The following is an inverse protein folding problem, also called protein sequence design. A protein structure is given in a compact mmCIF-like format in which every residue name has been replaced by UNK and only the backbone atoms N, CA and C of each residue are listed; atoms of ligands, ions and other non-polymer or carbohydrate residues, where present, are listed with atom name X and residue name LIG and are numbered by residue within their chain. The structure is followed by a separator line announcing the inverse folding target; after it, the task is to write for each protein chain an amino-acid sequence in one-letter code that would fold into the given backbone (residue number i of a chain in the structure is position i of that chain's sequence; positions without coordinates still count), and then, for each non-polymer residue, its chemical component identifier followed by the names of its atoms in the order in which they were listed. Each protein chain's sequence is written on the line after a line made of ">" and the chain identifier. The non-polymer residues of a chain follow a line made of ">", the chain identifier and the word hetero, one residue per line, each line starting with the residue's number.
data_IF_335174188077
#
_entry.id   IF_335174188077
#
_cell.length_a   1.000
_cell.length_b   1.000
_cell.length_c   1.000
_cell.angle_alpha   90.00
_cell.angle_beta   90.00
_cell.angle_gamma   90.00
#
_symmetry.space_group_name_H-M   'P 1'
#
loop_
_entity.id
_entity.type
_entity.pdbx_description
1 polymer ?
#
# COMPACT_ATOMS: atom_id res chain seq x y z
N UNK A 1 21.96 15.26 19.69
CA UNK A 1 20.77 14.26 19.23
C UNK A 1 19.57 14.93 18.93
N UNK A 2 19.25 14.85 17.77
CA UNK A 2 18.53 15.90 16.85
C UNK A 2 16.74 15.73 17.52
N UNK A 3 16.07 15.96 17.69
CA UNK A 3 14.16 15.85 18.29
C UNK A 3 13.28 16.04 17.28
N UNK A 4 13.52 15.97 16.31
CA UNK A 4 13.22 15.80 14.94
C UNK A 4 12.18 14.56 14.55
N UNK A 5 13.06 13.94 15.26
CA UNK A 5 12.21 12.47 15.02
C UNK A 5 10.94 12.00 15.96
N UNK A 6 10.59 12.82 16.72
CA UNK A 6 9.35 13.01 17.77
C UNK A 6 8.03 12.84 17.41
N UNK A 7 7.68 13.53 16.79
CA UNK A 7 6.40 14.31 16.48
C UNK A 7 5.82 13.84 15.63
N UNK A 8 4.70 13.22 16.32
CA UNK A 8 3.25 12.65 15.64
C UNK A 8 2.48 13.33 14.34
N UNK A 9 2.23 12.92 13.39
CA UNK A 9 1.32 13.73 12.28
C UNK A 9 0.45 12.91 12.48
N UNK A 10 -1.09 13.39 11.71
CA UNK A 10 -1.91 12.60 11.81
C UNK A 10 -2.01 13.31 10.40
N UNK A 11 -2.55 12.28 9.41
CA UNK A 11 -3.80 12.44 8.17
C UNK A 11 -5.07 11.82 8.08
N UNK A 12 -5.03 13.34 7.56
CA UNK A 12 -7.08 13.00 7.60
C UNK A 12 -7.66 13.05 6.06
N UNK A 13 -8.34 12.01 5.46
CA UNK A 13 -9.03 12.18 4.24
C UNK A 13 -10.33 13.08 4.13
N UNK A 14 -10.54 13.96 5.32
CA UNK A 14 -11.56 14.84 5.25
C UNK A 14 -13.30 14.07 5.24
N UNK A 15 -12.84 12.47 5.78
CA UNK A 15 -13.99 11.51 6.00
C UNK A 15 -14.69 12.18 7.26
N UNK A 16 -15.97 12.29 7.19
CA UNK A 16 -16.86 12.65 8.64
C UNK A 16 -16.50 11.28 9.73
N UNK A 17 -16.57 10.32 9.18
CA UNK A 17 -16.18 8.90 10.24
C UNK A 17 -14.89 8.94 10.72
N UNK A 18 -13.87 10.25 10.89
CA UNK A 18 -12.52 10.26 11.59
C UNK A 18 -13.11 10.90 12.85
N UNK A 19 -14.11 11.62 12.59
CA UNK A 19 -14.51 12.36 13.78
C UNK A 19 -15.21 11.88 14.46
N UNK A 20 -16.13 11.12 14.14
CA UNK A 20 -17.29 10.46 14.91
C UNK A 20 -17.17 8.89 15.46
N UNK A 21 -15.74 8.34 14.83
CA UNK A 21 -15.05 7.28 15.75
C UNK A 21 -14.01 7.57 16.22
N UNK A 22 -13.49 7.92 15.56
CA UNK A 22 -12.09 8.81 16.34
C UNK A 22 -10.81 8.17 16.09
N UNK A 23 -10.23 8.40 14.45
CA UNK A 23 -9.36 7.69 14.45
C UNK A 23 -8.70 8.52 13.11
N UNK A 24 -7.64 8.86 12.58
CA UNK A 24 -7.29 9.33 11.23
C UNK A 24 -6.79 8.62 10.43
N UNK A 25 -6.87 8.94 8.82
CA UNK A 25 -6.57 8.78 8.13
C UNK A 25 -4.74 7.35 8.30
N UNK A 26 -4.13 8.46 8.15
CA UNK A 26 -3.15 7.91 8.93
C UNK A 26 -2.53 8.44 10.06
N UNK A 27 -1.60 7.88 10.48
CA UNK A 27 -0.53 8.31 11.52
C UNK A 27 1.18 7.98 11.15
N UNK A 28 2.16 9.02 11.55
CA UNK A 28 3.53 9.29 11.35
C UNK A 28 3.79 9.21 12.38
N UNK A 29 4.44 8.25 12.67
CA UNK A 29 5.69 8.57 14.14
C UNK A 29 6.88 7.88 13.45
N UNK A 30 8.31 8.65 13.66
CA UNK A 30 9.57 8.72 13.06
C UNK A 30 9.34 8.25 12.00
N UNK A 31 9.98 7.51 11.16
CA UNK A 31 9.88 6.50 9.65
C UNK A 31 8.64 5.65 9.50
N UNK A 32 7.81 5.77 10.35
CA UNK A 32 6.73 4.93 10.44
C UNK A 32 5.43 5.40 10.13
N UNK A 33 4.77 5.06 9.14
CA UNK A 33 3.41 5.60 8.70
C UNK A 33 2.31 4.03 8.97
N UNK A 34 1.37 4.04 9.61
CA UNK A 34 0.61 3.21 9.83
C UNK A 34 -1.01 4.17 9.29
N UNK A 35 -1.30 3.28 7.91
CA UNK A 35 -2.85 3.38 7.19
C UNK A 35 -3.62 2.94 7.69
N UNK A 36 -5.17 3.67 8.36
CA UNK A 36 -6.17 2.78 8.69
C UNK A 36 -6.83 2.09 7.71
N UNK A 37 -8.09 1.22 8.05
CA UNK A 37 -8.78 0.63 7.08
C UNK A 37 -9.11 1.57 6.10
N UNK A 38 -8.64 1.29 4.74
CA UNK A 38 -9.40 2.10 3.35
C UNK A 38 -10.18 0.76 2.92
N UNK A 39 -11.44 1.68 2.12
CA UNK A 39 -12.14 0.89 1.31
C UNK A 39 -12.58 1.22 0.14
N UNK A 40 -13.35 0.95 -0.53
CA UNK A 40 -13.59 0.90 -1.71
C UNK A 40 -14.47 2.60 -2.29
N UNK A 41 -14.53 2.95 -1.43
CA UNK A 41 -15.28 4.39 -1.63
C UNK A 41 -14.72 5.67 -2.04
N UNK A 42 -15.17 5.89 -3.35
CA UNK A 42 -14.34 7.54 -3.39
C UNK A 42 -15.28 8.42 -2.59
N UNK A 43 -13.75 9.12 -1.93
CA UNK A 43 -14.00 10.03 -0.89
C UNK A 43 -14.64 11.12 -1.13
N UNK A 44 -14.21 11.78 -2.61
CA UNK A 44 -14.43 12.75 -3.24
C UNK A 44 -16.16 12.90 -3.56
N UNK A 45 -16.76 11.67 -3.99
CA UNK A 45 -18.61 11.30 -4.63
C UNK A 45 -19.08 10.77 -3.62
N UNK A 46 -18.28 9.85 -2.30
CA UNK A 46 -19.18 8.70 -1.70
C UNK A 46 -19.61 7.87 -2.50
N UNK A 47 -19.20 7.34 -3.58
CA UNK A 47 -19.63 6.70 -4.51
C UNK A 47 -18.81 5.12 -4.26
N UNK A 48 -19.53 4.37 -3.85
CA UNK A 48 -18.65 2.89 -4.40
C UNK A 48 -19.43 1.93 -5.73
N UNK A 49 -18.48 1.11 -5.85
CA UNK A 49 -18.47 0.16 -7.13
C UNK A 49 -18.87 -1.43 -6.24
N UNK A 50 -19.95 -1.88 -7.10
CA UNK A 50 -20.66 -2.89 -6.93
C UNK A 50 -19.31 -4.15 -7.49
N UNK A 51 -18.25 -3.72 -8.23
CA UNK A 51 -17.36 -5.09 -8.95
C UNK A 51 -16.52 -5.09 -7.97
N UNK A 52 -16.05 -6.36 -7.12
CA UNK A 52 -15.28 -6.50 -6.36
C UNK A 52 -13.58 -5.66 -6.86
N UNK A 53 -13.20 -5.84 -8.17
CA UNK A 53 -12.13 -5.63 -8.62
C UNK A 53 -12.10 -4.06 -8.53
N UNK A 54 -13.24 -3.61 -8.63
CA UNK A 54 -12.88 -1.75 -8.50
C UNK A 54 -13.31 -0.76 -7.73
N UNK A 55 -13.54 -1.89 -6.50
CA UNK A 55 -13.67 -1.87 -5.05
C UNK A 55 -11.89 -1.77 -4.25
N UNK A 56 -11.41 -2.84 -4.92
CA UNK A 56 -9.64 -2.88 -4.56
C UNK A 56 -8.70 -1.85 -5.13
N UNK A 57 -9.47 -1.69 -6.42
CA UNK A 57 -8.34 -0.44 -7.13
C UNK A 57 -8.75 0.76 -6.35
N UNK A 58 -9.82 1.38 -6.12
CA UNK A 58 -10.24 2.03 -5.88
C UNK A 58 -9.64 2.46 -4.07
N UNK A 59 -9.54 1.48 -3.12
CA UNK A 59 -9.18 1.27 -2.02
C UNK A 59 -7.60 1.32 -1.96
N UNK A 60 -6.69 0.88 -3.25
CA UNK A 60 -5.52 1.11 -3.05
C UNK A 60 -5.27 2.62 -3.39
N UNK A 61 -6.22 3.42 -4.31
CA UNK A 61 -6.26 4.05 -4.57
C UNK A 61 -5.92 5.56 -3.24
N UNK A 62 -6.91 4.75 -2.78
CA UNK A 62 -6.96 5.97 -1.52
C UNK A 62 -5.85 5.33 -0.20
N UNK A 63 -5.50 4.51 -0.17
CA UNK A 63 -3.74 4.00 0.42
C UNK A 63 -2.76 4.90 0.03
N UNK A 64 -2.70 4.99 -1.32
CA UNK A 64 -1.37 5.95 -2.15
C UNK A 64 -1.53 7.43 -1.87
N UNK A 65 -3.37 7.52 -2.12
CA UNK A 65 -2.80 9.15 -1.28
C UNK A 65 -2.45 9.85 0.10
N UNK A 66 -3.53 8.70 1.05
CA UNK A 66 -2.99 8.89 2.50
C UNK A 66 -1.47 8.51 2.68
N UNK A 67 -0.59 7.38 1.79
CA UNK A 67 0.91 7.49 2.24
C UNK A 67 1.92 8.29 0.80
N UNK A 68 1.27 9.57 0.54
CA UNK A 68 1.16 9.96 -0.42
C UNK A 68 1.69 11.53 0.38
N UNK A 69 0.36 11.40 1.28
CA UNK A 69 -0.10 12.43 2.67
C UNK A 69 0.94 12.78 3.67
N UNK A 70 1.24 11.35 3.97
CA UNK A 70 1.95 11.23 5.06
C UNK A 70 3.83 11.24 4.52
N UNK A 71 4.20 11.90 3.34
CA UNK A 71 5.81 11.67 2.84
C UNK A 71 5.98 10.07 2.53
N UNK A 72 5.46 9.10 2.30
CA UNK A 72 5.74 7.71 1.60
C UNK A 72 4.95 7.66 0.50
N UNK A 73 5.07 6.41 0.27
CA UNK A 73 4.66 5.28 -0.58
C UNK A 73 4.61 4.10 -0.91
N UNK A 74 3.64 3.72 -1.97
CA UNK A 74 3.09 2.10 -1.96
C UNK A 74 4.56 1.49 -1.77
N UNK A 75 5.47 1.99 -2.23
CA UNK A 75 6.79 1.29 -2.58
C UNK A 75 7.81 1.10 -1.16
N UNK A 76 7.14 1.68 -0.77
CA UNK A 76 7.24 1.52 1.04
C UNK A 76 6.71 0.79 1.79
N UNK A 77 5.29 0.20 1.66
CA UNK A 77 4.68 -0.56 2.38
C UNK A 77 5.38 -2.22 2.54
N UNK A 78 5.84 -2.33 3.84
CA UNK A 78 6.21 -3.52 4.16
C UNK A 78 4.94 -4.39 5.12
N UNK A 79 3.83 -4.23 4.89
CA UNK A 79 3.01 -4.88 5.78
C UNK A 79 1.18 -4.70 5.09
N UNK A 80 0.78 -5.83 5.31
CA UNK A 80 -0.70 -5.76 4.41
C UNK A 80 -1.55 -6.15 4.87
N UNK A 81 -2.82 -5.81 5.56
CA UNK A 81 -3.94 -6.93 5.92
C UNK A 81 -4.74 -6.51 5.03
N UNK A 82 -5.70 -7.74 4.08
CA UNK A 82 -7.10 -7.93 3.39
C UNK A 82 -8.15 -8.43 4.41
N UNK A 83 -8.72 -7.58 4.30
CA UNK A 83 -10.41 -8.02 5.21
C UNK A 83 -11.50 -7.92 3.92
N UNK A 84 -11.40 -8.73 3.93
CA UNK A 84 -13.03 -9.73 2.75
C UNK A 84 -14.33 -10.50 3.58
N UNK A 85 -15.26 -9.78 3.57
CA UNK A 85 -16.55 -10.44 3.64
C UNK A 85 -16.62 -11.57 3.74
N UNK A 86 -16.72 -12.11 2.03
CA UNK A 86 -16.28 -13.30 1.06
C UNK A 86 -15.41 -13.75 0.64
N UNK A 87 -14.78 -14.68 1.01
CA UNK A 87 -13.38 -15.25 0.63
C UNK A 87 -13.47 -15.75 -1.02
N UNK A 88 -14.48 -15.73 -1.45
CA UNK A 88 -14.67 -16.23 -2.97
C UNK A 88 -14.15 -15.11 -3.60
N UNK A 89 -14.79 -13.88 -3.25
CA UNK A 89 -14.40 -12.22 -3.79
C UNK A 89 -12.55 -11.98 -3.95
N UNK A 90 -11.73 -12.64 -3.51
CA UNK A 90 -10.86 -12.98 -2.80
C UNK A 90 -9.83 -12.69 -4.40
N UNK A 91 -10.08 -13.77 -4.74
CA UNK A 91 -8.97 -13.78 -6.62
C UNK A 91 -9.07 -13.28 -7.41
N UNK A 92 -10.88 -12.55 -7.10
CA UNK A 92 -10.79 -11.43 -8.50
C UNK A 92 -10.02 -10.09 -7.99
N UNK A 93 -9.54 -9.74 -6.90
CA UNK A 93 -9.08 -8.77 -6.77
C UNK A 93 -7.27 -8.85 -6.90
N UNK A 94 -6.76 -9.99 -7.14
CA UNK A 94 -5.51 -10.25 -7.15
C UNK A 94 -4.64 -9.80 -8.35
N UNK A 95 -5.12 -9.76 -9.51
CA UNK A 95 -4.29 -8.69 -10.47
C UNK A 95 -4.53 -7.05 -10.20
N UNK A 96 -5.44 -6.34 -9.72
CA UNK A 96 -5.32 -5.03 -9.15
C UNK A 96 -4.42 -5.25 -7.77
N UNK A 97 -4.39 -6.31 -6.82
CA UNK A 97 -3.45 -5.74 -5.80
C UNK A 97 -1.66 -6.52 -6.09
N UNK A 98 -1.72 -7.30 -7.64
CA UNK A 98 -0.47 -7.63 -8.00
C UNK A 98 -0.05 -6.16 -9.02
N UNK A 99 -0.66 -5.60 -9.66
CA UNK A 99 -0.78 -4.01 -9.93
C UNK A 99 0.02 -3.51 -9.23
N UNK A 100 -0.12 -3.51 -8.03
CA UNK A 100 0.00 -2.14 -7.36
C UNK A 100 1.22 -3.21 -6.12
N UNK A 101 1.63 -4.26 -5.97
CA UNK A 101 2.02 -4.90 -5.14
C UNK A 101 3.51 -5.81 -5.38
N UNK A 102 2.93 -6.36 -6.63
CA UNK A 102 3.78 -7.53 -7.24
C UNK A 102 4.78 -6.61 -8.32
N UNK A 103 5.76 -7.67 -8.63
CA UNK A 103 6.85 -7.23 -9.78
C UNK A 103 6.23 -7.26 -11.09
N UNK A 104 6.68 -6.18 -11.36
CA UNK A 104 6.38 -6.31 -12.95
C UNK A 104 7.44 -7.16 -13.82
N UNK A 105 6.79 -8.01 -13.92
CA UNK A 105 7.34 -9.74 -15.03
C UNK A 105 6.92 -9.43 -16.08
N UNK A 106 6.32 -8.62 -16.76
CA UNK A 106 6.17 -7.79 -18.44
C UNK A 106 4.76 -8.62 -18.81
N UNK A 107 4.10 -9.44 -18.07
CA UNK A 107 2.58 -10.11 -18.39
C UNK A 107 3.24 -11.37 -19.30
N UNK A 108 2.13 -12.47 -19.63
CA UNK A 108 2.13 -12.88 -20.64
C UNK A 108 2.23 -12.88 -21.79
N UNK A 109 3.04 -11.55 -22.19
CA UNK A 109 2.95 -11.11 -23.61
C UNK A 109 4.23 -11.65 -24.28
N UNK A 110 3.92 -11.93 -25.52
CA UNK A 110 5.53 -12.51 -26.34
C UNK A 110 5.63 -11.11 -26.86
N UNK A 111 6.78 -10.63 -26.02
CA UNK A 111 7.01 -8.88 -26.84
C UNK A 111 8.48 -8.87 -26.03
N UNK A 112 9.22 -9.32 -26.82
CA UNK A 112 11.18 -9.02 -27.06
C UNK A 112 11.43 -7.82 -26.54
N UNK A 113 11.12 -7.06 -25.50
CA UNK A 113 11.73 -5.71 -25.05
C UNK A 113 12.20 -5.60 -23.70
N UNK A 114 13.26 -5.70 -23.19
CA UNK A 114 13.29 -6.03 -22.37
C UNK A 114 13.48 -4.46 -21.34
N UNK A 115 12.35 -4.32 -20.97
CA UNK A 115 11.95 -3.15 -20.15
C UNK A 115 12.36 -3.74 -18.70
N UNK A 116 13.51 -2.68 -18.23
CA UNK A 116 14.08 -2.83 -16.85
C UNK A 116 12.72 -3.45 -15.59
N UNK A 117 12.36 -4.24 -15.53
CA UNK A 117 11.96 -5.28 -14.02
C UNK A 117 11.67 -4.13 -13.28
N UNK A 118 10.39 -3.26 -12.72
CA UNK A 118 10.07 -3.14 -11.50
C UNK A 118 9.74 -3.79 -10.64
N UNK A 119 10.55 -4.23 -9.32
CA UNK A 119 10.13 -4.71 -8.52
C UNK A 119 9.09 -4.10 -7.52
N UNK A 120 8.26 -5.08 -7.12
CA UNK A 120 7.45 -4.73 -6.21
C UNK A 120 7.45 -4.57 -4.76
N UNK A 121 6.94 -3.86 -3.68
CA UNK A 121 7.25 -3.77 -2.64
C UNK A 121 7.30 -5.79 -1.30
N UNK A 122 6.45 -6.04 -2.16
CA UNK A 122 5.99 -7.48 -1.80
C UNK A 122 5.62 -7.52 -0.20
N UNK A 123 4.97 -6.86 0.26
CA UNK A 123 4.69 -6.77 1.98
C UNK A 123 4.49 -7.96 2.66
N UNK A 124 4.76 -8.16 3.66
CA UNK A 124 4.08 -9.29 4.59
C UNK A 124 2.99 -8.93 4.71
N UNK A 125 1.79 -10.62 4.07
CA UNK A 125 0.52 -10.52 3.89
C UNK A 125 -0.12 -11.09 4.72
N UNK A 126 -1.53 -10.87 5.24
CA UNK A 126 -2.61 -11.22 5.63
C UNK A 126 -3.91 -10.98 5.58
N UNK A 127 -4.88 -12.19 5.34
CA UNK A 127 -6.30 -11.72 4.60
C UNK A 127 -6.99 -12.57 5.70
N UNK A 128 -7.87 -12.45 6.02
CA UNK A 128 -9.17 -12.01 7.02
C UNK A 128 -10.45 -12.40 6.69
N UNK A 129 -11.01 -13.45 6.78
CA UNK A 129 -12.23 -13.29 6.42
C UNK A 129 -13.57 -13.08 7.31
N UNK A 130 -13.76 -11.84 7.43
CA UNK A 130 -15.31 -11.71 8.17
C UNK A 130 -15.80 -10.63 7.68
N UNK A 131 -17.22 -9.88 8.31
CA UNK A 131 -18.06 -8.77 7.86
C UNK A 131 -17.19 -7.80 7.91
N UNK A 132 -17.40 -6.60 6.91
CA UNK A 132 -17.38 -5.00 7.06
C UNK A 132 -18.56 -4.14 7.81
N UNK A 133 -18.12 -3.06 7.62
CA UNK A 133 -19.43 -1.81 8.64
C UNK A 133 -20.25 -1.63 7.74
N UNK A 134 -20.15 -2.09 5.91
CA UNK A 134 -21.82 -2.30 5.47
C UNK A 134 -21.41 -3.51 4.49
N UNK A 135 -22.47 -3.75 4.00
CA UNK A 135 -22.86 -4.83 3.20
C UNK A 135 -22.18 -4.64 1.98
N UNK A 136 -22.00 -3.56 1.61
CA UNK A 136 -21.91 -2.86 0.10
C UNK A 136 -20.23 -2.99 0.06
N UNK A 137 -19.66 -3.06 0.93
CA UNK A 137 -17.94 -3.14 0.77
C UNK A 137 -17.47 -4.39 0.93
N UNK A 138 -16.90 -4.60 -0.40
CA UNK A 138 -16.48 -5.79 -0.82
C UNK A 138 -14.56 -6.21 0.06
N UNK A 139 -14.21 -5.36 0.26
CA UNK A 139 -12.72 -5.08 0.92
C UNK A 139 -12.33 -4.13 1.56
N UNK A 140 -11.42 -4.57 2.84
CA UNK A 140 -10.93 -3.35 3.28
C UNK A 140 -9.20 -3.44 3.83
N UNK A 141 -8.65 -2.61 3.21
CA UNK A 141 -7.03 -3.17 3.32
C UNK A 141 -6.57 -1.81 4.76
N UNK A 142 -5.40 -2.33 5.19
CA UNK A 142 -4.90 -1.81 6.03
C UNK A 142 -3.70 -1.94 5.80
N UNK A 143 -2.76 -1.05 5.52
CA UNK A 143 -0.95 -1.06 5.36
C UNK A 143 -0.42 -0.44 6.89
N UNK A 144 1.35 -0.76 6.97
CA UNK A 144 2.20 -0.21 7.39
C UNK A 144 3.33 -0.28 6.55
N UNK A 145 3.71 1.14 6.65
CA UNK A 145 5.13 1.33 5.69
C UNK A 145 6.18 1.94 6.71
N UNK A 146 7.14 1.91 5.99
CA UNK A 146 8.55 2.57 6.36
C UNK A 146 9.37 3.26 5.84
N UNK A 147 9.05 4.68 6.29
CA UNK A 147 10.34 5.67 4.87
C UNK A 147 11.46 5.13 4.84
N UNK A 148 12.01 5.18 3.56
CA UNK A 148 13.35 4.66 2.98
C UNK A 148 13.45 3.33 2.92
N UNK A 149 12.07 2.43 3.36
CA UNK A 149 12.63 1.21 2.91
C UNK A 149 12.33 0.59 1.44
N UNK A 150 12.16 1.28 0.77
CA UNK A 150 11.67 1.14 -1.00
C UNK A 150 13.03 0.46 -1.16
N UNK A 151 12.54 -0.76 -1.55
CA UNK A 151 13.73 -1.54 -2.28
C UNK A 151 14.52 -0.99 -3.02
N UNK A 152 15.70 -1.09 -3.01
CA UNK A 152 17.28 -0.41 -4.14
C UNK A 152 16.71 -0.69 -5.46
N UNK A 153 16.52 0.39 -5.71
CA UNK A 153 16.75 0.75 -7.37
C UNK A 153 18.29 0.24 -8.05
N UNK A 154 19.01 -0.79 -7.92
CA UNK A 154 20.71 -0.78 -8.32
C UNK A 154 20.39 -1.90 -8.60
N UNK A 155 21.33 -1.61 -9.81
CA UNK A 155 22.18 -2.34 -10.78
C UNK A 155 23.14 -2.76 -10.26
N UNK A 156 24.11 -3.44 -10.25
CA UNK A 156 25.79 -4.29 -9.60
C UNK A 156 26.29 -3.44 -10.03
N UNK A 157 26.97 -2.16 -9.03
CA UNK A 157 27.95 -1.92 -9.06
C UNK A 157 28.52 -2.60 -7.99
N UNK A 158 30.05 -2.54 -8.34
CA UNK A 158 31.18 -3.88 -7.89
C UNK A 158 31.34 -3.15 -6.72
N UNK A 159 31.55 -4.35 -5.78
CA UNK A 159 32.56 -3.43 -4.60
C UNK A 159 34.50 -4.06 -4.68
N UNK A 160 34.43 -2.82 -5.65
CA UNK A 160 36.17 -3.46 -5.76
C UNK A 160 36.51 -2.57 -4.29
N UNK A 161 37.18 -3.72 -3.37
CA UNK A 161 38.07 -3.51 -2.13
C UNK A 161 38.87 -4.59 -2.34
N UNK A 162 39.79 -3.95 -3.00
CA UNK A 162 41.45 -4.38 -2.77
C UNK A 162 41.98 -3.10 -3.69
N UNK A 163 43.08 -2.73 -2.46
CA UNK A 163 43.67 -3.12 -2.14
C UNK A 163 44.93 -2.17 -0.68
N UNK A 164 45.25 -2.62 0.30
CA UNK A 164 46.88 -1.68 0.26
C UNK A 164 47.66 -3.34 0.55
N UNK A 165 48.70 -3.59 -0.09
CA UNK A 165 49.97 -4.56 -0.28
C UNK A 165 51.41 -4.14 -0.56
N UNK A 166 52.08 -3.70 -0.19
CA UNK A 166 53.50 -2.75 -0.89
C UNK A 166 53.17 -1.66 -1.09
#
# INVERSE_FOLDING_TARGET
>A
MDNTNKTRQLVSSGSAFEAQIGYSRAVVTGDWVFVSGCTGYDYATGAISPDPMQQAEQTMLNIAAALREAGSSVDEVVRVRYIVPRREDFPLMWPVLQKWFGDDDGGSGSGEEKKKKKKGPRPAATMISCGLMEEVMKIEIEVTARKGSALSREGSGKAEEGVPGL
#
